data_IF_858270946892
#
_entry.id   IF_858270946892
#
_cell.length_a   1.000
_cell.length_b   1.000
_cell.length_c   1.000
_cell.angle_alpha   90.00
_cell.angle_beta   90.00
_cell.angle_gamma   90.00
#
_symmetry.space_group_name_H-M   'P 1'
#
loop_
_entity.id
_entity.type
_entity.pdbx_description
1 polymer ?
#
# COMPACT_ATOMS: atom_id res chain seq x y z
N UNK A 1 -0.25 -17.33 54.73
CA UNK A 1 0.89 -17.11 53.17
C UNK A 1 1.12 -18.31 53.21
N UNK A 2 1.28 -18.25 51.31
CA UNK A 2 1.51 -19.02 50.71
C UNK A 2 2.34 -18.08 49.58
N UNK A 3 3.30 -18.01 49.18
CA UNK A 3 4.22 -17.41 48.59
C UNK A 3 3.85 -17.98 46.86
N UNK A 4 3.94 -17.14 45.77
CA UNK A 4 3.46 -17.43 44.63
C UNK A 4 5.22 -17.51 43.81
N UNK A 5 5.83 -18.40 43.06
CA UNK A 5 6.55 -18.63 42.60
C UNK A 5 6.21 -17.94 40.99
N UNK A 6 6.92 -17.39 40.29
CA UNK A 6 6.07 -16.50 38.91
C UNK A 6 7.21 -17.56 37.92
N UNK A 7 6.02 -18.01 37.16
CA UNK A 7 6.52 -18.37 35.76
C UNK A 7 6.69 -17.79 35.09
N UNK A 8 8.13 -17.50 34.98
CA UNK A 8 8.82 -16.74 33.30
C UNK A 8 9.80 -18.10 32.58
N UNK A 9 8.56 -18.30 32.02
CA UNK A 9 9.34 -19.34 30.64
C UNK A 9 10.04 -18.33 29.53
N UNK A 10 11.49 -18.35 29.41
CA UNK A 10 11.92 -17.58 28.06
C UNK A 10 11.00 -18.02 26.90
N UNK A 11 10.71 -17.03 26.06
CA UNK A 11 10.64 -16.52 24.85
C UNK A 11 11.06 -17.67 24.09
N UNK A 12 10.64 -18.47 23.28
CA UNK A 12 11.35 -19.97 22.70
C UNK A 12 11.66 -18.93 21.18
N UNK A 13 12.89 -19.04 20.59
CA UNK A 13 13.17 -18.52 19.69
C UNK A 13 12.09 -18.75 18.47
N UNK A 14 11.72 -17.99 17.96
CA UNK A 14 10.81 -17.92 16.69
C UNK A 14 11.36 -19.05 15.17
N UNK A 15 12.18 -19.60 15.31
CA UNK A 15 12.70 -20.31 14.32
C UNK A 15 12.44 -21.99 14.67
N UNK A 16 12.38 -22.41 15.87
CA UNK A 16 12.58 -23.97 16.04
C UNK A 16 10.49 -24.31 16.13
N UNK A 17 9.58 -23.48 15.65
CA UNK A 17 8.33 -24.38 15.18
C UNK A 17 8.03 -24.77 14.08
N UNK A 18 8.39 -26.02 14.17
CA UNK A 18 8.25 -27.13 12.60
C UNK A 18 6.86 -27.40 12.58
N UNK A 19 6.18 -26.92 11.45
CA UNK A 19 4.50 -27.38 11.32
C UNK A 19 4.50 -28.74 10.80
N UNK A 20 4.46 -29.68 11.93
CA UNK A 20 4.43 -30.99 11.99
C UNK A 20 2.83 -31.21 11.17
N UNK A 21 2.99 -32.45 10.14
CA UNK A 21 1.43 -32.40 9.15
C UNK A 21 0.58 -32.51 9.49
N UNK A 22 -0.70 -32.09 9.92
CA UNK A 22 -1.64 -31.76 10.41
C UNK A 22 -2.37 -32.99 9.18
N UNK A 23 -2.86 -33.80 9.41
CA UNK A 23 -4.07 -34.44 8.61
C UNK A 23 -5.07 -34.14 9.31
N UNK A 24 -5.87 -33.28 7.72
CA UNK A 24 -7.33 -32.94 8.18
C UNK A 24 -8.04 -34.01 7.78
N UNK A 25 -9.31 -34.24 7.96
CA UNK A 25 -10.55 -35.32 8.07
C UNK A 25 -11.64 -34.76 7.41
N UNK A 26 -11.72 -33.44 7.45
CA UNK A 26 -13.03 -32.49 6.87
C UNK A 26 -12.83 -31.10 6.43
N UNK A 27 -13.34 -30.50 5.66
CA UNK A 27 -13.09 -29.32 5.35
C UNK A 27 -12.72 -27.82 6.16
N UNK A 28 -14.10 -27.93 7.27
CA UNK A 28 -14.43 -27.70 8.20
C UNK A 28 -13.43 -27.43 9.20
N UNK A 29 -13.12 -28.35 9.39
CA UNK A 29 -11.55 -28.80 10.22
C UNK A 29 -10.23 -28.25 9.91
N UNK A 30 -10.08 -28.26 8.95
CA UNK A 30 -8.76 -27.40 8.17
C UNK A 30 -8.81 -26.11 8.70
N UNK A 31 -9.85 -25.40 8.40
CA UNK A 31 -10.22 -24.07 8.42
C UNK A 31 -9.62 -23.75 9.75
N UNK A 32 -10.36 -24.65 10.64
CA UNK A 32 -10.25 -24.09 12.51
C UNK A 32 -8.48 -24.80 12.46
N UNK A 33 -8.05 -25.45 12.22
CA UNK A 33 -6.83 -26.10 12.31
C UNK A 33 -5.44 -24.91 12.37
N UNK A 34 -5.71 -24.26 10.91
CA UNK A 34 -5.02 -23.51 10.33
C UNK A 34 -5.13 -21.86 11.05
N UNK A 35 -6.35 -21.95 11.59
CA UNK A 35 -6.60 -20.70 12.39
C UNK A 35 -6.43 -20.60 13.59
N UNK A 36 -6.35 -21.83 14.33
CA UNK A 36 -5.22 -22.07 15.76
C UNK A 36 -4.21 -21.87 15.64
N UNK A 37 -3.56 -22.76 14.69
CA UNK A 37 -2.30 -22.41 14.12
C UNK A 37 -1.58 -21.34 14.51
N UNK A 38 -2.50 -20.14 13.46
CA UNK A 38 -2.32 -18.65 12.90
C UNK A 38 -2.11 -17.72 14.77
N UNK A 39 -3.39 -18.40 15.24
CA UNK A 39 -3.77 -17.21 16.43
C UNK A 39 -2.06 -17.52 17.60
N UNK A 40 -1.52 -19.16 17.72
CA UNK A 40 -0.40 -19.05 18.20
C UNK A 40 1.01 -18.74 17.99
N UNK A 41 0.82 -17.86 16.00
CA UNK A 41 1.95 -17.82 15.54
C UNK A 41 2.10 -15.83 15.79
N UNK A 42 0.87 -15.31 15.49
CA UNK A 42 0.93 -14.39 15.51
C UNK A 42 -0.49 -13.63 16.73
N UNK A 43 0.52 -12.82 17.72
CA UNK A 43 0.24 -12.62 19.19
C UNK A 43 -0.57 -11.38 18.94
N UNK A 44 -0.16 -10.23 18.23
CA UNK A 44 -0.98 -9.10 17.84
C UNK A 44 -2.42 -9.21 17.68
N UNK A 45 -3.06 -7.93 18.75
CA UNK A 45 -4.25 -7.87 18.20
C UNK A 45 -4.97 -7.37 16.98
N UNK A 46 -3.50 -6.57 16.30
CA UNK A 46 -4.03 -6.45 14.69
C UNK A 46 -3.99 -7.90 13.87
N UNK A 47 -2.95 -8.58 14.08
CA UNK A 47 -2.90 -10.25 13.25
C UNK A 47 -4.58 -10.58 13.60
N UNK A 48 -5.20 -10.98 14.65
CA UNK A 48 -5.99 -11.71 15.13
C UNK A 48 -7.28 -10.86 14.53
N UNK A 49 -7.47 -9.47 14.76
CA UNK A 49 -8.34 -8.84 13.92
C UNK A 49 -8.58 -9.18 12.46
N UNK A 50 -7.01 -8.93 11.90
CA UNK A 50 -7.02 -9.65 10.00
C UNK A 50 -7.37 -10.76 10.21
N UNK A 51 -7.68 -11.66 10.72
CA UNK A 51 -7.65 -12.95 10.32
C UNK A 51 -9.24 -12.98 10.54
N UNK A 52 -9.80 -12.54 11.86
CA UNK A 52 -11.33 -12.43 12.03
C UNK A 52 -11.92 -11.44 10.72
N UNK A 53 -11.51 -10.52 10.15
CA UNK A 53 -11.87 -10.07 8.71
C UNK A 53 -11.71 -10.78 7.64
N UNK A 54 -10.53 -11.73 7.56
CA UNK A 54 -10.86 -12.49 6.54
C UNK A 54 -11.67 -13.42 6.42
N UNK A 55 -11.86 -13.88 7.64
CA UNK A 55 -12.57 -15.26 7.70
C UNK A 55 -14.08 -15.00 7.74
N UNK A 56 -14.80 -13.96 8.45
CA UNK A 56 -15.64 -13.28 7.52
C UNK A 56 -15.93 -12.95 6.22
N UNK A 57 -15.29 -12.47 5.96
CA UNK A 57 -15.21 -11.85 4.28
C UNK A 57 -15.30 -13.36 3.45
N UNK A 58 -14.79 -14.04 3.62
CA UNK A 58 -14.64 -15.56 2.93
C UNK A 58 -15.46 -16.56 3.11
N UNK A 59 -16.68 -16.79 4.04
CA UNK A 59 -17.45 -17.20 5.09
C UNK A 59 -17.88 -18.46 4.04
N UNK A 60 -18.30 -17.82 2.94
CA UNK A 60 -18.82 -18.34 1.30
C UNK A 60 -18.00 -19.21 0.74
N UNK A 61 -16.54 -19.31 1.08
CA UNK A 61 -15.52 -19.62 -0.06
C UNK A 61 -14.57 -20.32 0.97
N UNK A 62 -14.42 -21.31 2.05
CA UNK A 62 -13.36 -21.67 2.77
C UNK A 62 -12.39 -22.07 2.42
N UNK A 63 -12.60 -23.12 1.55
CA UNK A 63 -11.23 -23.33 0.37
C UNK A 63 -10.58 -22.73 -0.15
N UNK A 64 -11.03 -21.40 -0.34
CA UNK A 64 -10.11 -19.53 -1.20
C UNK A 64 -9.63 -19.38 -0.15
N UNK A 65 -10.22 -18.81 1.11
CA UNK A 65 -9.03 -18.78 2.34
C UNK A 65 -8.06 -19.57 3.01
N UNK A 66 -8.59 -20.92 2.87
CA UNK A 66 -7.42 -22.04 3.38
C UNK A 66 -6.11 -21.72 2.76
N UNK A 67 -6.08 -21.68 0.91
CA UNK A 67 -5.51 -21.40 -0.08
C UNK A 67 -4.31 -20.43 0.24
N UNK A 68 -4.92 -18.86 0.58
CA UNK A 68 -4.46 -17.80 0.71
C UNK A 68 -3.87 -17.67 2.38
N UNK A 69 -4.45 -18.73 3.51
CA UNK A 69 -3.28 -18.93 4.06
C UNK A 69 -2.43 -19.67 4.31
N UNK A 70 -2.61 -20.98 3.35
CA UNK A 70 -1.17 -21.89 3.45
C UNK A 70 -0.14 -20.99 2.67
N UNK A 71 -0.30 -20.01 1.17
CA UNK A 71 0.08 -18.96 1.07
C UNK A 71 1.10 -18.26 2.10
N UNK A 72 0.44 -17.87 3.10
CA UNK A 72 0.83 -16.99 4.21
C UNK A 72 1.68 -17.99 4.84
N UNK A 73 1.72 -18.78 5.40
CA UNK A 73 2.12 -20.28 6.24
C UNK A 73 3.33 -20.05 5.15
N UNK A 74 3.20 -20.41 4.13
CA UNK A 74 4.87 -20.66 3.30
C UNK A 74 5.41 -19.85 3.00
N UNK A 75 4.94 -18.48 2.81
CA UNK A 75 5.93 -17.49 2.71
C UNK A 75 6.53 -17.20 4.34
N UNK A 76 5.72 -17.21 5.31
CA UNK A 76 6.20 -17.45 6.69
C UNK A 76 7.04 -18.43 7.14
N UNK A 77 7.28 -19.40 6.69
CA UNK A 77 8.31 -20.67 6.23
C UNK A 77 9.15 -20.13 5.84
N UNK A 78 9.54 -19.46 4.50
CA UNK A 78 10.26 -19.10 3.95
C UNK A 78 10.23 -19.89 2.47
N UNK A 79 9.10 -20.59 2.41
CA UNK A 79 9.45 -21.56 1.39
C UNK A 79 8.77 -20.75 0.19
N UNK A 80 8.21 -19.83 0.19
CA UNK A 80 7.44 -18.52 -0.91
C UNK A 80 8.45 -17.34 -0.83
N UNK A 81 8.72 -16.97 -1.77
CA UNK A 81 9.46 -15.31 -2.00
C UNK A 81 8.66 -14.67 -1.57
N UNK A 82 8.73 -12.98 -0.70
CA UNK A 82 7.83 -12.00 -0.63
C UNK A 82 7.26 -11.49 -1.60
N UNK A 83 7.97 -11.47 -2.58
CA UNK A 83 7.34 -10.75 -4.16
C UNK A 83 6.23 -12.26 -4.66
N UNK A 84 6.85 -13.30 -4.68
CA UNK A 84 5.67 -14.33 -4.90
C UNK A 84 4.58 -14.13 -3.84
N UNK A 85 4.71 -13.54 -2.57
CA UNK A 85 3.49 -13.90 -1.58
C UNK A 85 2.89 -12.22 -2.06
N UNK A 86 3.50 -11.30 -2.29
CA UNK A 86 2.48 -9.99 -2.40
C UNK A 86 2.13 -10.32 -3.79
N UNK A 87 2.42 -10.66 -4.83
CA UNK A 87 1.63 -10.92 -6.21
C UNK A 87 0.45 -11.80 -6.16
N UNK A 88 0.89 -13.25 -5.64
CA UNK A 88 -0.53 -13.94 -5.22
C UNK A 88 -1.43 -13.39 -4.44
N UNK A 89 -1.05 -12.78 -2.83
CA UNK A 89 -1.87 -12.23 -2.12
C UNK A 89 -2.65 -10.70 -2.75
N UNK A 90 -2.02 -10.04 -3.66
CA UNK A 90 -2.49 -9.06 -4.42
C UNK A 90 -3.84 -9.47 -5.10
N UNK A 91 -3.70 -10.16 -5.75
CA UNK A 91 -4.46 -11.25 -6.57
C UNK A 91 -5.57 -11.88 -6.06
N UNK A 92 -5.36 -12.56 -5.42
CA UNK A 92 -6.60 -13.05 -4.17
C UNK A 92 -6.99 -11.92 -3.61
N UNK A 93 -7.00 -11.04 -2.97
CA UNK A 93 -7.52 -10.17 -2.12
C UNK A 93 -7.69 -8.57 -3.29
N UNK A 94 -7.87 -9.11 -4.77
CA UNK A 94 -8.03 -7.88 -5.72
C UNK A 94 -9.18 -6.86 -5.27
N UNK A 95 -10.62 -7.33 -5.09
CA UNK A 95 -11.96 -7.52 -4.59
C UNK A 95 -11.85 -6.51 -3.57
N UNK A 96 -10.64 -6.91 -2.62
CA UNK A 96 -10.87 -6.42 -1.25
C UNK A 96 -9.40 -5.59 -0.72
N UNK A 97 -9.60 -4.31 -1.42
CA UNK A 97 -8.22 -3.38 -1.07
C UNK A 97 -8.35 -3.42 0.46
N UNK A 98 -8.55 -2.81 0.92
CA UNK A 98 -8.82 -2.94 2.45
C UNK A 98 -8.08 -4.25 3.39
N UNK A 99 -8.66 -5.32 3.15
CA UNK A 99 -7.93 -6.54 3.59
C UNK A 99 -6.35 -6.43 3.19
N UNK A 100 -6.31 -5.90 1.76
CA UNK A 100 -4.87 -6.39 0.96
C UNK A 100 -3.86 -5.23 2.09
N UNK A 101 -4.23 -4.17 2.26
CA UNK A 101 -3.68 -2.89 3.07
C UNK A 101 -3.14 -3.45 4.15
N UNK A 102 -4.26 -4.24 5.06
CA UNK A 102 -4.34 -4.59 6.61
C UNK A 102 -3.23 -5.72 6.28
N UNK A 103 -2.97 -6.16 5.50
CA UNK A 103 -2.13 -7.76 5.21
C UNK A 103 -0.72 -6.95 5.42
N UNK A 104 -0.52 -6.01 5.56
CA UNK A 104 0.89 -4.99 6.35
C UNK A 104 1.06 -5.83 7.92
N UNK A 105 -0.10 -5.97 9.07
CA UNK A 105 0.05 -6.53 10.05
C UNK A 105 0.79 -7.72 10.49
N UNK A 106 0.49 -8.48 9.15
CA UNK A 106 0.79 -9.91 9.10
C UNK A 106 2.90 -9.94 8.32
N UNK A 107 2.69 -8.59 7.43
CA UNK A 107 4.33 -8.54 6.85
C UNK A 107 5.14 -7.90 8.14
N UNK A 108 5.12 -7.63 8.85
CA UNK A 108 5.95 -7.09 9.96
C UNK A 108 6.60 -8.38 10.54
N UNK A 109 7.45 -8.94 9.41
CA UNK A 109 8.54 -10.06 9.70
C UNK A 109 9.72 -9.59 10.35
N UNK A 110 10.46 -9.91 11.56
CA UNK A 110 11.39 -9.09 12.18
C UNK A 110 12.74 -9.19 10.97
N UNK A 111 13.02 -9.78 10.34
CA UNK A 111 14.06 -9.93 9.19
C UNK A 111 13.64 -9.22 7.40
N UNK A 112 12.28 -8.86 7.62
CA UNK A 112 12.01 -8.78 6.29
C UNK A 112 11.11 -7.80 6.08
N UNK A 113 10.69 -6.08 6.15
CA UNK A 113 9.92 -5.27 6.23
C UNK A 113 9.78 -5.38 4.73
N UNK A 114 8.66 -6.22 3.90
CA UNK A 114 7.78 -5.91 2.46
C UNK A 114 6.54 -4.95 3.37
N UNK A 115 5.88 -3.81 2.90
CA UNK A 115 4.96 -2.95 3.61
C UNK A 115 4.58 -2.90 1.71
N UNK A 116 3.33 -3.44 1.63
CA UNK A 116 2.12 -2.92 0.64
C UNK A 116 1.74 -1.50 0.96
N UNK A 117 1.93 -0.48 -0.31
CA UNK A 117 0.88 0.65 -0.34
C UNK A 117 -0.22 0.19 -1.55
N UNK A 118 -1.76 0.22 -0.96
CA UNK A 118 -2.17 0.50 -1.85
C UNK A 118 -3.37 1.49 -1.29
N UNK A 119 -4.24 1.65 -2.82
CA UNK A 119 -5.24 2.82 -2.61
C UNK A 119 -6.25 2.19 -2.02
N UNK A 120 -7.41 2.61 -0.62
CA UNK A 120 -8.18 1.83 -0.40
C UNK A 120 -9.96 2.42 -1.05
N UNK A 121 -9.57 3.60 -1.49
CA UNK A 121 -10.93 4.01 -1.90
C UNK A 121 -11.62 3.84 -3.70
N UNK A 122 -10.63 2.30 -3.62
CA UNK A 122 -11.16 1.81 -5.22
C UNK A 122 -11.77 0.67 -4.82
N UNK A 123 -13.05 0.11 -6.18
CA UNK A 123 -13.24 -1.00 -5.62
C UNK A 123 -12.67 -2.60 -6.15
N UNK A 124 -11.59 -1.89 -6.47
CA UNK A 124 -10.44 -3.07 -7.16
C UNK A 124 -9.21 -2.57 -7.03
N UNK A 125 -8.17 -3.79 -6.64
CA UNK A 125 -7.13 -3.09 -6.62
C UNK A 125 -6.36 -3.69 -7.87
N UNK A 126 -5.80 -2.98 -8.54
CA UNK A 126 -5.13 -2.36 -9.77
C UNK A 126 -3.65 -2.16 -10.01
N UNK A 127 -3.48 -2.19 -9.01
CA UNK A 127 -1.81 -1.77 -8.48
C UNK A 127 -1.32 -1.96 -6.88
N UNK A 128 -0.45 -2.16 -6.92
CA UNK A 128 0.11 -2.49 -5.35
C UNK A 128 1.58 -2.58 -5.93
N UNK A 129 2.04 -0.83 -4.73
CA UNK A 129 3.21 -0.55 -4.02
C UNK A 129 4.07 -1.37 -2.99
N UNK A 130 4.68 -2.68 -3.43
CA UNK A 130 5.51 -3.07 -2.48
C UNK A 130 6.89 -2.66 -2.07
N UNK A 131 7.34 -2.46 -0.97
CA UNK A 131 8.54 -1.64 -0.42
C UNK A 131 9.11 -2.55 0.13
N UNK A 132 10.63 -3.01 -0.26
CA UNK A 132 10.95 -4.20 0.06
C UNK A 132 12.32 -3.83 0.85
N UNK A 133 12.53 -3.28 2.15
CA UNK A 133 13.49 -2.80 3.18
C UNK A 133 14.10 -4.24 3.46
N UNK A 134 15.02 -4.21 2.82
CA UNK A 134 16.36 -4.96 2.54
C UNK A 134 17.37 -3.94 3.82
N UNK A 135 18.22 -4.91 4.52
CA UNK A 135 19.32 -4.35 5.33
C UNK A 135 19.99 -3.70 4.80
N UNK A 136 19.98 -3.21 2.81
CA UNK A 136 20.64 -2.69 1.70
C UNK A 136 20.06 -1.04 2.02
N UNK A 137 21.04 -0.33 2.35
CA UNK A 137 20.89 1.33 2.15
C UNK A 137 21.14 1.65 0.88
N UNK A 138 20.39 2.58 -0.30
CA UNK A 138 19.05 2.46 0.04
C UNK A 138 18.26 1.57 0.10
N UNK A 139 16.87 1.43 0.69
CA UNK A 139 15.92 0.74 0.63
C UNK A 139 15.27 0.44 -0.73
N UNK A 140 14.78 -0.99 -1.25
CA UNK A 140 14.21 -0.84 -2.74
C UNK A 140 13.07 -1.27 -2.61
N UNK A 141 12.15 -0.16 -3.69
CA UNK A 141 10.98 -0.37 -3.76
C UNK A 141 10.79 -1.13 -5.24
N UNK A 142 9.66 -1.96 -4.67
CA UNK A 142 8.82 -2.33 -6.27
C UNK A 142 7.54 -2.13 -6.01
N UNK A 143 7.10 -2.02 -7.80
CA UNK A 143 5.63 -2.11 -8.01
C UNK A 143 5.31 -2.98 -8.61
N UNK A 144 4.26 -4.15 -8.41
CA UNK A 144 3.61 -4.90 -9.21
C UNK A 144 2.13 -4.58 -9.49
N UNK A 145 2.14 -4.06 -10.38
CA UNK A 145 0.85 -4.02 -11.46
C UNK A 145 0.20 -5.00 -11.62
N UNK A 146 -1.30 -5.30 -11.13
CA UNK A 146 -2.20 -6.05 -10.97
C UNK A 146 -3.21 -6.16 -12.48
N UNK A 147 -2.73 -7.20 -13.45
CA UNK A 147 -3.43 -6.98 -14.25
C UNK A 147 -4.89 -6.61 -14.55
N UNK A 148 -5.68 -5.73 -14.53
CA UNK A 148 -7.42 -5.75 -14.70
C UNK A 148 -7.74 -7.29 -15.44
N UNK A 149 -7.25 -7.92 -16.31
CA UNK A 149 -7.84 -8.65 -17.29
C UNK A 149 -6.09 -9.30 -17.49
N UNK A 150 -6.55 -10.86 -17.89
CA UNK A 150 -5.08 -11.50 -18.17
C UNK A 150 -5.17 -10.63 -19.54
N UNK A 151 -6.01 -10.18 -20.72
CA UNK A 151 -6.06 -9.44 -21.63
C UNK A 151 -5.51 -7.89 -21.79
N UNK A 152 -5.46 -7.59 -20.99
CA UNK A 152 -5.11 -5.86 -20.74
C UNK A 152 -3.81 -5.62 -21.24
N UNK A 153 -3.98 -4.99 -22.69
CA UNK A 153 -2.34 -4.83 -23.00
C UNK A 153 -1.47 -4.16 -22.01
N UNK A 154 -0.77 -4.95 -22.10
CA UNK A 154 0.91 -4.35 -21.34
C UNK A 154 1.38 -3.03 -21.73
N UNK A 155 1.68 -2.06 -20.54
CA UNK A 155 2.95 -1.01 -21.20
C UNK A 155 3.57 -1.33 -22.18
N UNK A 156 3.97 -1.08 -23.30
CA UNK A 156 5.14 -1.59 -24.15
C UNK A 156 6.27 -1.04 -23.65
N UNK A 157 6.26 -0.71 -22.43
CA UNK A 157 7.70 -0.56 -21.47
C UNK A 157 8.76 -1.45 -21.16
N UNK A 158 8.01 -2.19 -20.54
CA UNK A 158 7.84 -3.46 -20.13
C UNK A 158 8.74 -5.04 -21.42
N UNK A 159 10.21 -4.29 -21.23
CA UNK A 159 11.05 -5.43 -22.04
C UNK A 159 11.22 -6.77 -21.20
N UNK A 160 10.32 -8.01 -21.79
CA UNK A 160 10.48 -9.29 -21.50
C UNK A 160 11.03 -10.10 -20.63
N UNK A 161 10.75 -9.08 -18.73
CA UNK A 161 10.48 -10.15 -18.29
C UNK A 161 9.59 -10.61 -17.21
N UNK A 162 9.04 -11.43 -17.57
CA UNK A 162 7.77 -11.86 -16.52
C UNK A 162 8.11 -12.61 -15.17
N UNK A 163 7.84 -12.08 -13.81
CA UNK A 163 6.35 -11.38 -13.62
C UNK A 163 6.83 -9.24 -13.59
N UNK A 164 5.66 -8.70 -14.01
CA UNK A 164 5.72 -7.06 -14.32
C UNK A 164 5.74 -6.36 -13.21
N UNK A 165 7.67 -6.08 -12.89
CA UNK A 165 7.94 -5.94 -11.51
C UNK A 165 9.00 -4.26 -12.22
N UNK A 166 8.52 -3.19 -11.82
CA UNK A 166 8.92 -2.54 -11.65
C UNK A 166 9.77 -1.89 -10.60
N UNK A 167 11.07 -2.02 -10.24
CA UNK A 167 12.02 -1.88 -9.24
C UNK A 167 12.41 -0.55 -9.37
N UNK A 168 12.59 0.35 -8.29
CA UNK A 168 13.53 1.44 -8.13
C UNK A 168 14.96 1.23 -8.77
N UNK A 169 15.86 0.00 -9.07
CA UNK A 169 16.99 0.06 -9.54
C UNK A 169 16.95 0.21 -11.40
N UNK A 170 15.54 -0.51 -11.56
CA UNK A 170 14.96 0.17 -12.87
C UNK A 170 15.03 1.70 -13.35
N UNK A 171 14.25 2.49 -12.08
CA UNK A 171 14.00 3.42 -12.53
C UNK A 171 15.50 4.20 -12.33
N UNK A 172 15.88 4.39 -13.74
CA UNK A 172 17.94 4.58 -13.78
C UNK A 172 17.18 5.88 -14.70
N UNK A 173 18.45 6.84 -14.52
CA UNK A 173 18.60 7.86 -15.21
C UNK A 173 17.80 8.45 -16.68
N UNK A 174 17.45 7.29 -17.09
CA UNK A 174 16.62 6.99 -18.56
C UNK A 174 15.45 7.28 -18.33
N UNK A 175 15.00 7.25 -16.88
CA UNK A 175 13.19 6.92 -17.09
C UNK A 175 12.87 8.29 -17.27
N UNK A 176 13.66 9.14 -17.56
CA UNK A 176 13.24 10.70 -18.10
C UNK A 176 13.06 10.70 -19.39
N UNK A 177 13.99 10.32 -19.75
CA UNK A 177 14.16 10.35 -21.70
C UNK A 177 12.75 9.13 -21.89
N UNK A 178 11.92 8.36 -21.28
CA UNK A 178 11.37 7.49 -21.36
C UNK A 178 9.70 7.74 -21.27
N UNK A 179 9.28 8.54 -20.13
CA UNK A 179 8.52 8.93 -19.69
C UNK A 179 7.35 9.14 -20.60
N UNK A 180 7.60 10.14 -21.49
CA UNK A 180 6.42 10.40 -22.85
C UNK A 180 5.92 8.43 -23.47
N UNK A 181 6.39 7.68 -23.10
CA UNK A 181 5.56 6.46 -23.57
C UNK A 181 5.18 5.81 -22.96
N UNK A 182 4.93 6.53 -21.70
CA UNK A 182 3.54 5.77 -20.57
C UNK A 182 2.59 6.26 -21.07
N UNK A 183 1.85 5.01 -21.32
CA UNK A 183 0.53 5.11 -21.51
C UNK A 183 -0.29 6.07 -20.80
N UNK A 184 -1.18 7.01 -21.10
CA UNK A 184 -2.54 7.67 -20.18
C UNK A 184 -2.80 6.82 -18.87
N UNK A 185 -3.30 5.88 -19.21
CA UNK A 185 -3.98 4.70 -18.52
C UNK A 185 -3.21 4.05 -17.20
N UNK A 186 -1.84 4.22 -17.39
CA UNK A 186 -0.76 3.75 -16.81
C UNK A 186 0.05 5.15 -15.92
N UNK A 187 -0.31 6.42 -16.69
CA UNK A 187 0.01 7.43 -15.69
C UNK A 187 -0.02 7.68 -14.18
N UNK A 188 -1.12 7.86 -13.93
CA UNK A 188 -1.62 7.71 -12.34
C UNK A 188 -0.54 6.73 -11.61
N UNK A 189 -0.21 5.63 -12.23
CA UNK A 189 0.35 4.20 -11.24
C UNK A 189 1.15 4.98 -11.37
N UNK A 190 2.68 4.90 -12.67
CA UNK A 190 3.60 5.41 -12.20
C UNK A 190 3.84 6.86 -11.36
N UNK A 191 2.54 7.67 -11.80
CA UNK A 191 2.90 9.14 -10.85
C UNK A 191 3.58 8.46 -9.21
N UNK A 192 2.13 7.97 -8.73
CA UNK A 192 2.07 7.08 -7.36
C UNK A 192 4.03 5.99 -7.25
N UNK A 193 4.03 5.94 -8.07
CA UNK A 193 5.47 5.18 -8.00
C UNK A 193 6.59 5.57 -7.42
N UNK A 194 6.50 6.95 -8.30
CA UNK A 194 7.56 8.44 -8.55
C UNK A 194 7.62 9.09 -6.65
N UNK A 195 6.19 9.25 -6.34
CA UNK A 195 5.98 9.41 -5.05
C UNK A 195 6.51 8.61 -3.87
N UNK A 196 5.74 7.38 -4.19
CA UNK A 196 6.32 6.85 -2.85
C UNK A 196 7.92 6.19 -3.01
N UNK A 197 8.59 6.14 -3.61
CA UNK A 197 10.36 6.58 -4.73
C UNK A 197 10.89 7.71 -3.91
N UNK A 198 10.05 8.68 -3.75
CA UNK A 198 10.82 9.87 -3.21
C UNK A 198 10.44 9.91 -1.85
N UNK A 199 8.88 9.81 -1.63
CA UNK A 199 8.78 9.39 -0.11
C UNK A 199 10.02 8.74 1.01
N UNK A 200 10.00 7.75 -0.01
CA UNK A 200 11.00 6.61 0.89
C UNK A 200 12.64 6.85 0.75
N UNK A 201 12.94 7.43 -0.28
CA UNK A 201 14.52 8.14 -0.65
C UNK A 201 14.94 9.11 -0.01
N UNK A 202 15.68 9.08 1.44
CA UNK A 202 16.70 9.97 1.50
C UNK A 202 18.01 10.16 1.27
N UNK A 203 18.52 10.91 1.74
CA UNK A 203 18.88 12.56 1.32
C UNK A 203 19.30 13.29 0.17
N UNK A 204 19.97 12.44 -0.90
CA UNK A 204 20.30 12.59 -1.86
C UNK A 204 19.28 13.53 -2.87
N UNK A 205 19.98 15.21 -2.53
CA UNK A 205 19.02 16.36 -3.60
C UNK A 205 19.08 16.18 -4.66
N UNK A 206 19.89 15.27 -5.71
CA UNK A 206 20.36 15.40 -7.19
C UNK A 206 18.64 13.83 -7.36
N UNK A 207 19.04 13.03 -6.64
CA UNK A 207 17.85 12.22 -7.21
C UNK A 207 16.39 12.64 -7.31
N UNK A 208 16.13 13.23 -6.14
CA UNK A 208 15.00 13.87 -5.37
C UNK A 208 14.62 14.97 -5.88
N UNK A 209 15.60 16.01 -6.97
CA UNK A 209 15.31 17.04 -7.88
C UNK A 209 14.64 16.14 -9.14
N UNK A 210 15.07 14.92 -10.00
CA UNK A 210 15.00 14.38 -10.57
C UNK A 210 13.43 13.36 -10.80
N UNK A 211 13.02 12.46 -9.43
CA UNK A 211 11.69 12.48 -9.32
C UNK A 211 11.05 13.56 -9.30
N UNK A 212 11.00 14.21 -8.63
CA UNK A 212 10.06 15.75 -8.89
C UNK A 212 9.62 16.09 -9.94
N UNK A 213 10.68 16.67 -10.99
CA UNK A 213 10.75 16.50 -12.61
C UNK A 213 9.74 15.50 -13.28
N UNK A 214 10.02 14.50 -13.01
CA UNK A 214 9.54 13.40 -13.81
C UNK A 214 8.05 13.51 -13.12
N UNK A 215 7.65 13.52 -12.09
CA UNK A 215 6.71 13.91 -11.70
C UNK A 215 5.57 14.87 -12.53
N UNK A 216 6.06 15.82 -12.48
CA UNK A 216 5.77 17.45 -13.13
C UNK A 216 5.52 16.70 -14.50
N UNK A 217 6.86 16.11 -15.08
CA UNK A 217 6.41 15.86 -16.63
C UNK A 217 5.57 15.39 -16.71
N UNK A 218 5.16 14.08 -16.21
CA UNK A 218 4.13 13.32 -15.98
C UNK A 218 2.87 14.14 -16.53
N UNK A 219 2.70 14.68 -15.43
CA UNK A 219 1.85 15.49 -15.24
C UNK A 219 1.30 16.53 -16.44
N UNK A 220 2.53 17.19 -16.64
CA UNK A 220 2.22 18.23 -17.82
C UNK A 220 1.87 17.22 -19.12
N UNK A 221 2.51 16.22 -19.60
CA UNK A 221 2.12 15.50 -20.75
C UNK A 221 1.21 14.86 -20.97
N UNK A 222 0.65 13.74 -19.45
CA UNK A 222 -0.93 13.02 -19.57
C UNK A 222 -1.61 13.34 -18.53
N UNK A 223 -1.33 14.67 -18.07
CA UNK A 223 -2.87 15.47 -16.81
C UNK A 223 -2.75 14.43 -16.08
N UNK A 224 -1.59 13.73 -15.55
CA UNK A 224 -2.04 12.49 -14.13
C UNK A 224 -1.70 12.92 -13.64
N UNK A 225 -2.13 12.20 -12.11
CA UNK A 225 -2.31 13.00 -10.66
C UNK A 225 -1.75 11.33 -9.94
N UNK A 226 -0.81 12.05 -9.34
CA UNK A 226 -0.99 10.52 -8.21
C UNK A 226 -2.25 10.17 -7.18
N UNK A 227 -2.98 9.19 -7.38
CA UNK A 227 -4.13 9.07 -6.55
C UNK A 227 -3.92 9.31 -4.74
N UNK A 228 -3.05 9.88 -4.67
CA UNK A 228 -2.85 9.43 -3.33
C UNK A 228 -3.02 11.43 -2.84
N UNK A 229 -3.33 11.90 -4.14
CA UNK A 229 -3.80 13.54 -3.84
C UNK A 229 -5.41 13.44 -3.68
N UNK A 230 -6.14 12.55 -4.08
CA UNK A 230 -7.73 12.69 -3.99
C UNK A 230 -7.61 11.71 -2.06
N UNK A 231 -8.34 12.89 -1.88
CA UNK A 231 -8.50 12.80 -0.49
C UNK A 231 -10.26 12.55 -0.11
N UNK A 232 -10.88 10.67 -0.23
CA UNK A 232 -11.87 10.62 -0.09
C UNK A 232 -12.74 10.79 1.23
N UNK A 233 -13.99 11.13 1.44
CA UNK A 233 -14.61 10.55 2.95
C UNK A 233 -14.11 11.90 3.92
N UNK A 234 -14.09 13.07 3.48
CA UNK A 234 -13.32 13.99 4.09
C UNK A 234 -14.50 15.14 4.10
N UNK A 235 -15.25 15.62 5.56
CA UNK A 235 -15.97 16.51 6.03
C UNK A 235 -15.26 17.35 6.44
N UNK A 236 -15.95 18.99 6.48
CA UNK A 236 -14.91 20.23 6.60
C UNK A 236 -15.98 20.69 8.12
N UNK A 237 -15.70 20.82 9.66
CA UNK A 237 -15.68 21.26 10.27
C UNK A 237 -16.00 22.62 10.41
N UNK A 238 -17.34 23.25 10.81
CA UNK A 238 -17.39 24.53 11.26
C UNK A 238 -17.37 25.82 9.83
N UNK A 239 -18.29 26.70 10.16
CA UNK A 239 -17.96 27.70 8.81
C UNK A 239 -16.75 28.51 8.52
N UNK A 240 -15.87 28.41 9.34
CA UNK A 240 -14.98 29.46 9.64
C UNK A 240 -13.11 28.56 9.74
N UNK A 241 -12.56 29.18 8.78
CA UNK A 241 -10.65 28.73 8.86
C UNK A 241 -10.51 28.72 10.40
N UNK A 242 -9.78 27.72 10.79
CA UNK A 242 -9.15 27.53 12.00
C UNK A 242 -7.94 28.70 12.18
N UNK A 243 -7.43 28.91 11.10
CA UNK A 243 -6.05 29.57 10.89
C UNK A 243 -5.74 29.78 8.92
N UNK A 244 -4.65 30.40 8.74
CA UNK A 244 -4.22 30.34 7.23
C UNK A 244 -2.80 31.16 7.37
N UNK A 245 -2.41 30.90 6.79
CA UNK A 245 -0.89 31.30 6.05
C UNK A 245 -0.88 31.84 4.33
N UNK A 246 0.31 32.75 4.08
CA UNK A 246 -0.13 33.52 2.17
C UNK A 246 -0.51 32.58 1.29
N UNK A 247 -0.03 31.29 1.30
CA UNK A 247 -1.15 30.17 0.09
C UNK A 247 -2.48 29.19 0.48
N UNK A 248 -2.68 29.18 2.04
CA UNK A 248 -3.87 28.06 1.92
C UNK A 248 -4.33 28.43 3.69
N UNK A 249 -5.50 28.05 3.08
CA UNK A 249 -6.45 28.39 4.87
C UNK A 249 -6.32 27.08 5.37
N UNK A 250 -6.43 26.80 6.63
CA UNK A 250 -6.27 25.43 7.42
C UNK A 250 -7.21 25.56 8.01
N UNK A 251 -8.80 24.61 7.47
CA UNK A 251 -9.83 23.93 8.58
C UNK A 251 -9.88 23.00 9.11
N UNK A 252 -10.61 22.80 10.58
CA UNK A 252 -10.72 21.45 10.59
C UNK A 252 -11.49 20.58 9.73
N UNK A 253 -11.87 19.53 10.17
CA UNK A 253 -12.60 18.39 9.21
C UNK A 253 -12.39 16.88 9.90
N UNK A 254 -13.16 16.17 9.47
CA UNK A 254 -13.21 14.44 10.14
C UNK A 254 -12.85 13.90 8.31
N UNK A 255 -12.33 12.40 8.79
CA UNK A 255 -12.22 11.38 8.11
C UNK A 255 -12.33 10.07 8.41
N UNK A 256 -13.68 9.38 8.01
CA UNK A 256 -13.68 8.20 9.04
C UNK A 256 -13.82 8.55 10.29
N UNK A 257 -14.54 9.28 10.89
CA UNK A 257 -14.84 9.82 12.06
C UNK A 257 -13.75 10.53 13.09
N UNK A 258 -12.75 10.32 13.04
CA UNK A 258 -11.04 10.96 12.89
C UNK A 258 -11.16 12.15 12.84
N UNK A 259 -10.36 12.88 13.64
CA UNK A 259 -9.65 14.42 13.48
C UNK A 259 -9.14 14.58 12.49
N UNK A 260 -8.85 15.58 11.58
CA UNK A 260 -7.79 16.12 10.76
C UNK A 260 -7.83 17.81 10.18
N UNK A 261 -6.57 18.00 9.96
CA UNK A 261 -6.40 19.20 9.50
C UNK A 261 -6.25 19.40 8.17
N UNK A 262 -7.78 20.14 7.22
CA UNK A 262 -7.52 20.51 6.21
C UNK A 262 -6.81 21.69 5.49
N UNK A 263 -6.04 21.30 4.53
CA UNK A 263 -5.41 22.66 4.15
C UNK A 263 -6.16 22.64 2.96
N UNK A 264 -6.95 23.62 2.76
CA UNK A 264 -7.34 24.38 1.49
C UNK A 264 -5.98 25.60 1.10
N UNK A 265 -5.75 25.51 -0.48
CA UNK A 265 -5.22 26.55 -1.00
C UNK A 265 -5.94 27.34 -1.46
N UNK A 266 -5.26 28.56 -1.59
CA UNK A 266 -6.21 29.98 -2.21
C UNK A 266 -5.47 29.96 -3.22
N UNK A 267 -6.17 30.43 -4.65
CA UNK A 267 -5.77 30.63 -5.63
C UNK A 267 -6.38 31.91 -6.25
N UNK A 268 -5.27 32.81 -6.18
CA UNK A 268 -5.78 33.83 -6.99
C UNK A 268 -5.69 34.46 -8.05
N UNK A 269 -6.49 34.34 -8.77
CA UNK A 269 -6.72 34.67 -10.38
C UNK A 269 -8.03 35.76 -10.67
N UNK A 270 -7.29 36.49 -11.49
CA UNK A 270 -7.59 37.89 -12.04
C UNK A 270 -9.18 37.47 -12.67
N UNK A 271 -8.89 36.25 -14.10
CA UNK A 271 -10.06 36.50 -14.33
C UNK A 271 -10.81 34.44 -14.21
N UNK A 272 -12.05 34.42 -14.54
CA UNK A 272 -12.45 32.89 -14.43
C UNK A 272 -11.80 31.94 -15.56
N UNK A 273 -11.07 32.62 -16.64
CA UNK A 273 -10.60 31.53 -17.31
C UNK A 273 -9.43 31.38 -16.69
N UNK A 274 -8.48 32.24 -16.17
CA UNK A 274 -7.63 31.46 -15.45
C UNK A 274 -7.66 31.12 -14.29
N UNK A 275 -8.68 31.43 -13.84
CA UNK A 275 -9.32 30.19 -12.52
C UNK A 275 -9.59 28.36 -13.13
N UNK A 276 -9.67 28.18 -14.25
CA UNK A 276 -10.36 26.86 -14.92
C UNK A 276 -8.87 26.81 -15.34
N UNK A 277 -8.25 27.53 -15.65
CA UNK A 277 -6.92 26.68 -16.57
C UNK A 277 -5.47 26.56 -15.11
N UNK A 278 -5.65 27.17 -13.78
CA UNK A 278 -5.75 26.61 -12.56
C UNK A 278 -6.36 25.75 -11.72
N UNK A 279 -7.46 25.34 -12.08
CA UNK A 279 -8.14 24.46 -11.61
C UNK A 279 -8.30 22.69 -12.53
N UNK A 280 -7.40 23.18 -13.55
CA UNK A 280 -6.75 22.36 -14.89
C UNK A 280 -5.37 21.88 -14.70
N UNK A 281 -4.40 22.83 -13.82
CA UNK A 281 -3.03 22.74 -13.41
C UNK A 281 -2.75 22.32 -11.56
N UNK A 282 -3.90 22.83 -11.07
CA UNK A 282 -3.96 22.97 -9.56
C UNK A 282 -5.02 22.41 -9.01
N UNK A 283 -6.04 21.21 -10.01
CA UNK A 283 -6.46 20.04 -9.37
C UNK A 283 -6.37 19.64 -7.79
N UNK A 284 -4.78 19.60 -7.54
CA UNK A 284 -4.06 18.85 -7.31
C UNK A 284 -3.29 19.39 -5.83
N UNK A 285 -4.03 20.30 -5.32
CA UNK A 285 -3.40 20.45 -3.83
C UNK A 285 -4.37 20.88 -2.88
N UNK A 286 -5.67 20.60 -3.16
CA UNK A 286 -6.80 20.83 -2.51
C UNK A 286 -7.23 20.47 -0.98
N UNK A 287 -6.46 19.24 -0.17
CA UNK A 287 -6.21 18.75 0.87
C UNK A 287 -5.58 18.04 1.43
N UNK A 288 -4.50 18.43 1.83
CA UNK A 288 -3.70 17.12 2.71
C UNK A 288 -4.68 16.90 3.95
N UNK A 289 -5.30 16.15 4.17
CA UNK A 289 -5.46 15.83 5.45
C UNK A 289 -4.17 15.15 6.10
N UNK A 290 -4.17 15.67 7.36
CA UNK A 290 -3.01 15.47 8.36
C UNK A 290 -4.07 15.15 9.64
N UNK A 291 -3.56 13.78 9.89
CA UNK A 291 -3.65 13.01 11.20
C UNK A 291 -3.41 14.21 12.45
N UNK A 292 -3.82 14.86 13.25
CA UNK A 292 -3.50 15.46 14.65
C UNK A 292 -3.58 14.26 15.12
N UNK A 293 -1.81 14.06 15.96
CA UNK A 293 -1.62 12.94 17.23
C UNK A 293 -1.25 13.97 17.97
#
# INVERSE_FOLDING_TARGET
MAVLAPFSKPLEDPQDVRPDKYIVTSEMDATLTLYDMFTRIWTTEDSLKYLDTLAVQFLDKPMECVNFLCLITDWWCGTVPSTEMVIQASTFLRHHPRLLRELNCILKRPKGEVRIVCPVDSQEVECVVALYVRRTRPPIAKIHLIPRSLDSSRPELLSHTTPPLWSTEELHIDFLSRIHLVDPLWAPFVMELLQVVWFFNSPLSFFRKKLIRSMQLLSNIKGALFPSIFVHDVSREGSHVVTGGGFADIWKGRRNGQLVCLKVLRFFTSSPEDRAKLFKVYKFIGCFAFHLS
#
